data_IF_166507508566
#
_entry.id   IF_166507508566
#
_cell.length_a   1.000
_cell.length_b   1.000
_cell.length_c   1.000
_cell.angle_alpha   90.00
_cell.angle_beta   90.00
_cell.angle_gamma   90.00
#
_symmetry.space_group_name_H-M   'P 1'
#
loop_
_entity.id
_entity.type
_entity.pdbx_description
1 polymer ?
#
# COMPACT_ATOMS: atom_id res chain seq x y z
N UNK A 1 -4.20 7.05 -10.64
CA UNK A 1 -2.66 7.40 -10.57
C UNK A 1 -2.30 7.39 -12.05
N UNK A 2 -2.48 8.70 -12.60
CA UNK A 2 -2.16 8.43 -14.06
C UNK A 2 -0.77 9.62 -13.98
N UNK A 3 -0.25 9.82 -13.26
CA UNK A 3 1.31 10.64 -12.77
C UNK A 3 2.25 9.71 -12.31
N UNK A 4 1.99 8.55 -12.08
CA UNK A 4 3.01 7.31 -12.14
C UNK A 4 4.09 6.84 -13.26
N UNK A 5 2.86 7.26 -14.78
CA UNK A 5 3.37 6.67 -15.82
C UNK A 5 3.86 5.18 -15.60
N UNK A 6 5.15 5.47 -16.09
CA UNK A 6 6.78 3.73 -16.07
C UNK A 6 7.80 4.01 -14.69
N UNK A 7 7.04 5.01 -13.95
CA UNK A 7 8.01 5.18 -13.02
C UNK A 7 7.99 4.22 -11.68
N UNK A 8 9.13 3.83 -10.88
CA UNK A 8 9.68 2.77 -10.01
C UNK A 8 8.59 3.23 -8.99
N UNK A 9 7.96 2.95 -8.16
CA UNK A 9 6.96 2.71 -6.84
C UNK A 9 7.27 1.85 -5.99
N UNK A 10 7.38 2.90 -4.46
CA UNK A 10 7.65 2.08 -3.55
C UNK A 10 6.03 1.90 -2.35
N UNK A 11 6.05 0.52 -1.33
CA UNK A 11 4.76 0.41 -0.74
C UNK A 11 5.42 0.95 0.73
N UNK A 12 4.71 1.71 1.49
CA UNK A 12 5.11 2.23 2.61
C UNK A 12 4.00 1.33 3.49
N UNK A 13 4.05 0.61 4.24
CA UNK A 13 3.22 -0.51 5.28
C UNK A 13 3.33 0.01 6.49
N UNK A 14 2.52 -0.05 6.77
CA UNK A 14 2.08 0.43 8.71
C UNK A 14 1.49 -0.74 9.16
N UNK A 15 1.76 -1.50 10.28
CA UNK A 15 0.89 -2.88 11.10
C UNK A 15 0.69 -2.07 11.99
N UNK A 16 -0.72 -2.00 12.12
CA UNK A 16 -1.39 -1.60 13.65
C UNK A 16 -2.36 -2.10 14.45
N UNK A 17 -3.05 -1.56 15.90
CA UNK A 17 -4.08 -1.98 16.24
C UNK A 17 -5.33 -1.00 16.71
N UNK A 18 -6.58 -1.51 16.20
CA UNK A 18 -7.32 -0.12 16.29
C UNK A 18 -7.81 -0.19 17.73
N UNK A 19 -8.62 0.49 17.97
CA UNK A 19 -9.30 0.80 19.56
C UNK A 19 -9.60 -0.72 20.27
N UNK A 20 -10.30 -1.65 19.48
CA UNK A 20 -10.54 -2.90 19.62
C UNK A 20 -9.53 -3.86 19.52
N UNK A 21 -8.63 -3.54 19.59
CA UNK A 21 -7.35 -3.79 19.55
C UNK A 21 -7.06 -5.02 18.07
N UNK A 22 -7.93 -5.02 17.15
CA UNK A 22 -7.69 -6.00 15.72
C UNK A 22 -6.40 -5.23 15.00
N UNK A 23 -6.57 -6.29 14.49
CA UNK A 23 -4.79 -6.33 13.72
C UNK A 23 -5.35 -5.56 12.33
N UNK A 24 -4.74 -4.54 11.63
CA UNK A 24 -4.84 -3.54 10.33
C UNK A 24 -3.48 -3.31 9.91
N UNK A 25 -4.03 -3.04 9.00
CA UNK A 25 -2.73 -2.67 7.90
C UNK A 25 -2.81 -0.96 6.78
N UNK A 26 -1.95 -0.29 7.23
CA UNK A 26 -2.04 0.91 6.05
C UNK A 26 -1.13 0.79 5.03
N UNK A 27 -1.67 1.38 4.31
CA UNK A 27 -0.28 1.55 2.82
C UNK A 27 -0.81 2.61 2.26
N UNK A 28 0.61 3.35 1.94
CA UNK A 28 0.83 4.37 1.17
C UNK A 28 1.56 3.97 0.20
N UNK A 29 1.85 4.55 -1.27
CA UNK A 29 2.67 4.15 -2.43
C UNK A 29 3.22 6.02 -2.14
N UNK A 30 4.58 5.21 -2.80
CA UNK A 30 5.90 6.60 -3.25
C UNK A 30 6.38 6.36 -4.18
N UNK A 31 6.21 7.63 -5.13
CA UNK A 31 6.64 7.77 -6.55
C UNK A 31 7.21 9.08 -6.66
N UNK A 32 7.86 9.16 -7.78
CA UNK A 32 8.59 10.43 -8.32
C UNK A 32 7.66 10.59 -9.34
N UNK A 33 7.24 11.98 -9.53
CA UNK A 33 6.37 12.11 -10.82
C UNK A 33 7.19 12.64 -12.09
N UNK A 34 5.82 13.17 -13.25
CA UNK A 34 6.74 13.67 -14.32
C UNK A 34 7.87 15.16 -13.92
N UNK A 35 7.56 15.77 -12.89
CA UNK A 35 8.39 16.95 -12.01
C UNK A 35 9.63 16.52 -11.81
N UNK A 36 9.94 15.50 -11.08
CA UNK A 36 10.73 14.90 -10.04
C UNK A 36 10.40 15.15 -9.24
N UNK A 37 8.92 15.34 -8.67
CA UNK A 37 8.76 15.26 -6.77
C UNK A 37 8.02 14.40 -6.51
N UNK A 38 8.87 14.08 -5.37
CA UNK A 38 8.70 12.79 -4.63
C UNK A 38 6.93 12.86 -4.15
N UNK A 39 5.71 11.80 -4.51
CA UNK A 39 4.61 12.16 -4.31
C UNK A 39 4.35 10.63 -3.26
N UNK A 40 3.58 11.04 -2.26
CA UNK A 40 2.91 9.68 -1.19
C UNK A 40 1.43 10.14 -1.29
N UNK A 41 1.07 9.06 -1.63
CA UNK A 41 -0.45 8.27 -1.77
C UNK A 41 -0.72 7.13 -0.66
N UNK A 42 -1.73 8.00 -0.17
CA UNK A 42 -2.57 6.93 0.96
C UNK A 42 -3.52 6.15 0.56
N UNK A 43 -3.03 4.84 0.56
CA UNK A 43 -4.23 3.78 -0.36
C UNK A 43 -5.10 3.21 0.45
N UNK A 44 -5.14 3.26 1.80
CA UNK A 44 -6.30 2.62 2.78
C UNK A 44 -5.62 1.95 3.98
N UNK A 45 -6.20 1.99 5.15
CA UNK A 45 -6.31 0.61 6.25
C UNK A 45 -7.49 -0.49 5.72
N UNK A 46 -6.96 -1.64 5.90
CA UNK A 46 -7.38 -3.01 5.84
C UNK A 46 -7.36 -3.29 7.18
N UNK A 47 -8.28 -4.33 7.77
CA UNK A 47 -8.37 -5.33 8.87
C UNK A 47 -7.90 -6.68 8.37
N UNK A 48 -7.36 -6.90 9.14
CA UNK A 48 -5.89 -8.40 8.90
C UNK A 48 -6.32 -9.53 10.40
N UNK A 49 -6.47 -10.44 9.82
CA UNK A 49 -6.51 -11.69 10.85
C UNK A 49 -5.53 -11.57 11.77
N UNK A 50 -4.38 -11.51 10.82
CA UNK A 50 -3.03 -11.01 11.69
C UNK A 50 -2.51 -10.65 11.28
N UNK A 51 -0.82 -9.99 11.90
CA UNK A 51 0.10 -9.56 11.10
C UNK A 51 1.66 -10.44 10.44
N UNK A 52 1.18 -11.48 10.24
CA UNK A 52 2.30 -12.25 9.92
C UNK A 52 2.19 -12.10 8.62
N UNK A 53 3.51 -12.87 7.66
CA UNK A 53 3.73 -12.69 6.58
C UNK A 53 3.24 -13.03 5.47
N UNK A 54 1.95 -13.98 5.69
CA UNK A 54 1.38 -14.24 4.39
C UNK A 54 0.29 -13.55 4.52
N UNK A 55 -0.80 -13.55 5.46
CA UNK A 55 -1.82 -12.69 5.72
C UNK A 55 -1.10 -11.02 5.29
N UNK A 56 -0.39 -10.44 5.80
CA UNK A 56 0.25 -8.93 5.12
C UNK A 56 0.48 -9.09 3.58
N UNK A 57 0.81 -9.65 3.08
CA UNK A 57 1.06 -10.25 1.46
C UNK A 57 0.22 -10.22 0.83
N UNK A 58 -1.23 -11.00 1.28
CA UNK A 58 -1.80 -11.14 1.05
C UNK A 58 -3.66 -9.85 0.92
N UNK A 59 -2.83 -9.11 1.96
CA UNK A 59 -3.90 -7.77 2.21
C UNK A 59 -3.41 -6.55 1.21
N UNK A 60 -1.96 -6.45 1.14
CA UNK A 60 -1.35 -5.55 0.39
C UNK A 60 -1.71 -5.90 -1.46
N UNK A 61 -1.93 -6.98 -1.88
CA UNK A 61 -2.30 -7.36 -3.01
C UNK A 61 -3.75 -7.20 -3.64
N UNK A 62 -4.29 -7.34 -2.42
CA UNK A 62 -5.76 -7.04 -2.52
C UNK A 62 -6.21 -5.81 -2.20
N UNK A 63 -5.18 -4.88 -1.91
CA UNK A 63 -5.59 -2.69 -1.30
C UNK A 63 -5.03 -2.57 -2.98
N UNK A 64 -3.67 -3.40 -3.53
CA UNK A 64 -3.43 -2.73 -4.46
C UNK A 64 -4.36 -3.18 -5.77
N UNK A 65 -4.66 -3.88 -5.89
CA UNK A 65 -5.29 -4.38 -7.08
C UNK A 65 -7.01 -3.49 -7.26
N UNK A 66 -7.40 -2.98 -5.92
CA UNK A 66 -8.67 -2.56 -5.87
C UNK A 66 -8.82 -0.89 -6.45
N UNK A 67 -6.80 -0.28 -6.66
CA UNK A 67 -6.66 1.03 -6.90
C UNK A 67 -6.01 0.72 -8.39
N UNK A 68 -6.00 -0.61 -8.72
CA UNK A 68 -5.30 -0.88 -10.44
C UNK A 68 -4.04 -1.03 -10.42
N UNK A 69 -3.04 -0.97 -8.97
CA UNK A 69 -1.91 -1.85 -9.06
C UNK A 69 -1.73 -3.07 -8.69
N UNK A 70 -0.10 -3.13 -9.07
CA UNK A 70 0.10 -4.76 -9.14
C UNK A 70 1.67 -4.77 -8.44
N UNK A 71 1.89 -5.58 -7.73
CA UNK A 71 3.42 -6.43 -6.75
C UNK A 71 4.27 -6.23 -7.88
N UNK A 72 4.31 -6.50 -9.12
CA UNK A 72 4.64 -6.53 -10.27
C UNK A 72 5.74 -4.61 -10.48
N UNK A 73 5.14 -4.00 -9.62
CA UNK A 73 5.38 -2.66 -10.77
C UNK A 73 6.34 -2.19 -8.94
N UNK A 74 6.02 -3.26 -7.93
CA UNK A 74 7.27 -2.91 -6.70
C UNK A 74 8.82 -2.92 -7.12
#
# INVERSE_FOLDING_TARGET
>A
MNDIGYSHLTILVDESRDVSTKEQLAITVRYVDKLGQVIERFIGVTHVTSTNAITLKAAVEVLLAKHSLSLHRI
#
